data_IF_731882102848
#
_entry.id   IF_731882102848
#
_cell.length_a   1.000
_cell.length_b   1.000
_cell.length_c   1.000
_cell.angle_alpha   90.00
_cell.angle_beta   90.00
_cell.angle_gamma   90.00
#
_symmetry.space_group_name_H-M   'P 1'
#
loop_
_entity.id
_entity.type
_entity.pdbx_description
1 polymer ?
#
# COMPACT_ATOMS: atom_id res chain seq x y z
N UNK A 1 -5.42 7.09 -3.38
CA UNK A 1 -5.37 6.29 -4.56
C UNK A 1 -6.00 5.26 -4.93
N UNK A 2 -7.04 4.92 -3.96
CA UNK A 2 -7.84 3.34 -4.18
C UNK A 2 -9.20 3.74 -4.83
N UNK A 3 -9.32 2.72 -5.94
CA UNK A 3 -10.36 3.09 -7.00
C UNK A 3 -11.47 1.89 -6.60
N UNK A 4 -12.64 3.09 -6.55
CA UNK A 4 -13.98 2.25 -6.28
C UNK A 4 -14.43 1.50 -7.73
N UNK A 5 -15.07 0.96 -7.69
CA UNK A 5 -15.63 -0.36 -8.72
C UNK A 5 -16.28 0.65 -9.42
N UNK A 6 -17.35 2.04 -9.59
CA UNK A 6 -17.69 2.79 -10.39
C UNK A 6 -16.39 2.92 -11.35
N UNK A 7 -15.15 2.95 -11.67
CA UNK A 7 -13.90 3.92 -12.40
C UNK A 7 -13.91 2.82 -13.16
N UNK A 8 -14.43 1.18 -13.39
CA UNK A 8 -14.30 -0.05 -14.09
C UNK A 8 -14.93 -0.98 -14.41
N UNK A 9 -14.72 -0.77 -15.64
CA UNK A 9 -15.70 -1.94 -16.50
C UNK A 9 -15.48 -3.77 -15.81
N UNK A 10 -16.21 -4.32 -15.87
CA UNK A 10 -15.99 -5.89 -15.41
C UNK A 10 -15.33 -6.98 -16.29
N UNK A 11 -14.73 -6.16 -17.27
CA UNK A 11 -13.63 -6.74 -18.33
C UNK A 11 -12.43 -6.17 -18.30
N UNK A 12 -11.95 -5.13 -17.79
CA UNK A 12 -10.70 -4.26 -16.92
C UNK A 12 -10.64 -4.69 -15.75
N UNK A 13 -11.59 -4.69 -15.19
CA UNK A 13 -10.94 -5.52 -13.64
C UNK A 13 -11.09 -6.56 -13.83
N UNK A 14 -11.92 -7.67 -14.34
CA UNK A 14 -11.48 -9.17 -14.28
C UNK A 14 -9.95 -8.99 -15.19
N UNK A 15 -9.02 -8.43 -16.01
CA UNK A 15 -7.83 -8.08 -16.45
C UNK A 15 -6.84 -7.99 -15.41
N UNK A 16 -7.35 -6.96 -14.69
CA UNK A 16 -6.36 -6.64 -13.38
C UNK A 16 -6.61 -7.62 -12.42
N UNK A 17 -7.48 -8.61 -12.39
CA UNK A 17 -7.18 -9.28 -11.28
C UNK A 17 -6.48 -10.84 -11.97
N UNK A 18 -6.49 -10.96 -13.24
CA UNK A 18 -5.34 -12.01 -13.72
C UNK A 18 -4.15 -11.57 -13.93
N UNK A 19 -3.90 -9.92 -13.80
CA UNK A 19 -2.29 -9.77 -13.90
C UNK A 19 -2.04 -9.82 -12.65
N UNK A 20 -2.65 -9.73 -11.41
CA UNK A 20 -2.22 -9.36 -10.25
C UNK A 20 -2.31 -10.58 -9.45
N UNK A 21 -3.23 -11.66 -10.63
CA UNK A 21 -3.06 -13.28 -9.45
C UNK A 21 -1.79 -14.15 -10.06
N UNK A 22 -1.48 -13.71 -11.73
CA UNK A 22 -0.29 -14.29 -11.79
C UNK A 22 0.83 -13.72 -11.25
N UNK A 23 0.88 -12.00 -11.28
CA UNK A 23 2.17 -11.75 -9.85
C UNK A 23 2.17 -12.31 -8.81
N UNK A 24 1.17 -12.42 -7.91
CA UNK A 24 1.22 -13.02 -6.76
C UNK A 24 1.32 -14.63 -6.73
N UNK A 25 0.69 -15.49 -7.86
CA UNK A 25 1.18 -16.77 -7.80
C UNK A 25 2.95 -16.91 -8.31
N UNK A 26 3.38 -16.00 -8.78
CA UNK A 26 4.82 -16.09 -8.99
C UNK A 26 5.80 -15.30 -7.76
N UNK A 27 5.11 -14.26 -6.81
CA UNK A 27 5.86 -14.22 -5.81
C UNK A 27 5.48 -15.33 -4.51
N UNK A 28 4.64 -16.11 -4.59
CA UNK A 28 4.51 -17.57 -3.87
C UNK A 28 5.60 -18.42 -4.31
N UNK A 29 5.72 -18.44 -5.25
CA UNK A 29 6.58 -19.59 -5.34
C UNK A 29 7.68 -18.96 -5.31
N UNK A 30 8.79 -18.01 -5.54
CA UNK A 30 9.76 -17.45 -4.84
C UNK A 30 9.71 -17.22 -3.87
N UNK A 31 8.74 -16.94 -2.68
CA UNK A 31 9.01 -16.93 -1.33
C UNK A 31 9.06 -18.47 -0.72
N UNK A 32 8.83 -19.09 -1.13
CA UNK A 32 8.39 -20.83 -0.30
C UNK A 32 9.85 -21.41 -0.98
N UNK A 33 11.06 -20.94 -1.61
CA UNK A 33 12.25 -21.30 -1.88
C UNK A 33 13.14 -20.48 -0.74
N UNK A 34 12.61 -19.64 -0.45
CA UNK A 34 13.50 -18.54 0.66
C UNK A 34 13.29 -19.37 1.95
N UNK A 35 14.11 -19.84 2.74
CA UNK A 35 14.52 -20.59 4.13
C UNK A 35 14.94 -19.73 5.03
N UNK A 36 13.96 -18.40 5.06
CA UNK A 36 14.42 -17.17 6.03
C UNK A 36 13.36 -16.81 6.78
N UNK A 37 13.36 -17.33 8.78
CA UNK A 37 12.67 -17.94 9.29
C UNK A 37 12.36 -16.40 10.30
N UNK A 38 13.26 -15.25 9.97
CA UNK A 38 13.32 -13.83 10.06
C UNK A 38 11.82 -13.15 9.02
N UNK A 39 11.80 -13.41 7.95
CA UNK A 39 10.94 -12.92 6.71
C UNK A 39 9.31 -12.59 7.48
N UNK A 40 8.88 -13.69 7.60
CA UNK A 40 7.44 -13.68 8.25
C UNK A 40 7.57 -12.90 9.48
N UNK A 41 8.35 -12.82 10.69
CA UNK A 41 7.63 -11.75 11.46
C UNK A 41 7.88 -10.65 11.07
N UNK A 42 8.83 -10.12 10.07
CA UNK A 42 9.25 -9.14 9.16
C UNK A 42 7.93 -8.12 8.52
N UNK A 43 7.55 -9.26 7.72
CA UNK A 43 6.20 -8.83 6.81
C UNK A 43 4.74 -8.52 7.55
N UNK A 44 4.50 -9.43 9.13
CA UNK A 44 3.48 -9.08 9.81
C UNK A 44 3.46 -7.62 10.61
N UNK A 45 4.84 -6.99 11.11
CA UNK A 45 5.02 -6.37 11.39
C UNK A 45 5.33 -4.70 10.22
N UNK A 46 6.07 -5.11 9.35
CA UNK A 46 6.18 -3.85 8.58
C UNK A 46 4.51 -4.04 7.73
N UNK A 47 4.17 -4.71 7.66
CA UNK A 47 2.34 -5.04 6.67
C UNK A 47 1.87 -3.74 7.61
N UNK A 48 1.51 -4.34 9.13
CA UNK A 48 1.10 -3.34 9.80
C UNK A 48 1.45 -1.87 10.06
N UNK A 49 2.46 -1.94 9.91
CA UNK A 49 3.10 -0.54 10.33
C UNK A 49 2.77 0.27 9.23
N UNK A 50 2.62 -0.49 7.54
CA UNK A 50 1.98 0.40 6.21
C UNK A 50 0.78 0.72 6.85
N UNK A 51 -0.06 -0.19 6.77
CA UNK A 51 -1.55 -0.08 6.89
C UNK A 51 -2.18 0.70 7.78
N UNK A 52 -0.94 0.82 9.04
CA UNK A 52 -1.63 2.27 9.84
C UNK A 52 -1.01 3.54 9.31
N UNK A 53 0.15 3.42 8.49
CA UNK A 53 0.78 4.56 7.75
C UNK A 53 -0.27 5.04 6.79
N UNK A 54 -0.89 4.30 5.92
CA UNK A 54 -1.89 4.43 5.07
C UNK A 54 -3.55 5.30 5.56
N UNK A 55 -3.65 4.78 6.55
CA UNK A 55 -4.55 5.73 7.64
C UNK A 55 -4.22 7.12 7.63
N UNK A 56 -3.02 7.58 7.50
CA UNK A 56 -2.78 9.15 7.84
C UNK A 56 -3.08 9.65 6.38
N UNK A 57 -4.13 10.36 6.45
CA UNK A 57 -4.24 11.15 4.60
C UNK A 57 -3.14 12.86 5.63
N UNK A 58 -2.55 13.25 4.80
CA UNK A 58 -1.65 14.55 4.81
C UNK A 58 -2.05 15.24 3.87
N UNK A 59 -2.05 16.81 4.57
CA UNK A 59 -3.30 17.89 3.51
C UNK A 59 -1.63 17.94 2.63
N UNK A 60 -2.42 18.20 0.72
CA UNK A 60 -1.39 19.07 0.07
C UNK A 60 -1.45 20.45 0.20
N UNK A 61 -0.96 21.55 0.46
CA UNK A 61 -0.58 22.65 0.70
C UNK A 61 -1.16 23.60 -0.79
N UNK A 62 -2.12 24.39 -0.20
CA UNK A 62 -2.68 24.97 -1.85
C UNK A 62 -3.33 24.45 -2.54
N UNK A 63 -3.33 22.68 -2.43
CA UNK A 63 -4.41 22.05 -3.50
C UNK A 63 -6.03 21.75 -3.08
N UNK A 64 -6.67 21.91 -1.86
CA UNK A 64 -7.36 21.25 -1.05
C UNK A 64 -7.44 19.68 -1.32
N UNK A 65 -6.50 19.02 -1.37
CA UNK A 65 -6.27 17.45 -1.41
C UNK A 65 -5.60 17.51 -0.35
N UNK A 66 -5.62 15.89 0.15
CA UNK A 66 -4.57 15.55 0.86
C UNK A 66 -4.13 13.90 0.15
N UNK A 67 -3.22 13.19 0.77
CA UNK A 67 -2.56 12.48 0.45
C UNK A 67 -2.16 11.24 1.50
N UNK A 68 -2.14 9.96 1.22
CA UNK A 68 -1.57 8.97 2.38
C UNK A 68 -0.32 8.29 1.69
N UNK A 69 0.45 7.29 2.27
CA UNK A 69 1.35 6.53 1.87
C UNK A 69 0.86 5.61 1.63
N UNK A 70 1.52 4.99 -0.12
CA UNK A 70 1.23 3.56 -1.03
C UNK A 70 1.98 2.53 0.56
N UNK A 71 3.41 2.64 0.57
CA UNK A 71 4.31 1.64 1.18
C UNK A 71 4.64 0.56 0.23
N UNK A 72 4.38 1.11 -1.00
CA UNK A 72 4.85 -0.49 -2.12
C UNK A 72 6.53 -0.35 -2.04
N UNK A 73 7.00 0.63 -2.11
CA UNK A 73 8.59 0.76 -1.75
C UNK A 73 8.84 0.37 -0.62
N UNK A 74 8.68 1.12 1.02
CA UNK A 74 8.76 0.31 1.61
C UNK A 74 8.71 -0.78 2.13
N UNK A 75 7.64 -1.60 1.83
CA UNK A 75 7.67 -3.07 1.46
C UNK A 75 9.01 -3.90 1.06
N UNK A 76 8.89 -3.35 0.16
CA UNK A 76 9.98 -4.17 -0.56
C UNK A 76 11.45 -3.65 -0.43
N UNK A 77 11.71 -2.55 0.02
CA UNK A 77 13.22 -2.28 0.23
C UNK A 77 13.46 -2.85 1.63
N UNK A 78 12.17 -3.30 2.62
CA UNK A 78 12.68 -4.33 3.38
C UNK A 78 12.57 -5.59 3.13
N UNK A 79 11.89 -6.43 2.72
CA UNK A 79 11.14 -7.63 2.69
C UNK A 79 11.96 -8.34 1.52
N UNK A 80 11.85 -7.93 0.01
CA UNK A 80 12.34 -7.99 -1.05
C UNK A 80 10.71 -7.58 -1.86
N UNK A 81 10.71 -7.64 -2.99
CA UNK A 81 10.05 -7.46 -3.90
C UNK A 81 8.46 -8.70 -3.94
N UNK A 82 9.15 -9.94 -3.79
CA UNK A 82 7.49 -10.67 -4.01
C UNK A 82 7.09 -11.05 -2.44
N UNK A 83 7.86 -10.74 -1.40
CA UNK A 83 7.24 -10.43 0.45
C UNK A 83 6.83 -8.86 0.28
N UNK A 84 7.16 -8.24 -0.47
CA UNK A 84 6.55 -7.26 0.05
C UNK A 84 5.03 -7.35 -0.73
N UNK A 85 4.87 -7.50 -2.10
CA UNK A 85 3.74 -7.14 -3.15
C UNK A 85 2.86 -8.56 -2.22
N UNK A 86 2.97 -9.44 -1.58
CA UNK A 86 1.89 -10.58 -1.06
C UNK A 86 1.79 -9.40 0.32
N UNK A 87 2.82 -8.92 1.44
CA UNK A 87 2.03 -8.48 2.21
C UNK A 87 1.31 -7.13 1.76
N UNK A 88 1.63 -6.27 0.42
CA UNK A 88 0.57 -5.57 0.50
C UNK A 88 -0.61 -6.08 -0.59
N UNK A 89 -0.78 -7.21 -0.79
CA UNK A 89 -2.02 -7.79 -1.22
C UNK A 89 -3.05 -8.18 0.02
N UNK A 90 -2.17 -8.54 1.02
CA UNK A 90 -2.76 -8.26 2.64
C UNK A 90 -3.61 -7.32 2.78
N UNK A 91 -2.68 -5.91 3.04
CA UNK A 91 -3.40 -4.71 3.50
C UNK A 91 -4.51 -4.76 2.67
N UNK A 92 -4.30 -4.73 1.15
CA UNK A 92 -5.11 -3.92 0.30
C UNK A 92 -6.81 -4.73 0.78
N UNK A 93 -6.87 -6.25 0.89
CA UNK A 93 -7.44 -6.64 1.12
C UNK A 93 -8.57 -6.91 2.33
N UNK A 94 -7.63 -6.38 3.29
CA UNK A 94 -8.52 -6.17 4.48
C UNK A 94 -8.83 -4.58 4.39
N UNK A 95 -8.00 -3.27 3.57
CA UNK A 95 -9.13 -2.61 3.42
C UNK A 95 -10.08 -2.37 2.63
N UNK A 96 -10.25 -3.00 1.89
CA UNK A 96 -11.33 -3.61 0.79
C UNK A 96 -12.27 -4.18 1.41
N UNK A 97 -12.00 -5.32 2.31
CA UNK A 97 -12.96 -6.26 3.01
C UNK A 97 -13.78 -5.81 4.50
N UNK A 98 -12.50 -5.02 5.06
CA UNK A 98 -13.38 -4.87 6.55
C UNK A 98 -13.44 -3.23 6.92
N UNK A 99 -12.97 -2.24 5.92
CA UNK A 99 -13.20 -0.81 5.94
C UNK A 99 -14.07 -0.09 4.73
N UNK A 100 -14.05 -0.77 3.94
CA UNK A 100 -14.84 -0.79 2.41
C UNK A 100 -13.78 0.56 1.65
N UNK A 101 -12.48 0.47 1.94
CA UNK A 101 -11.30 1.45 0.98
C UNK A 101 -11.16 0.82 -0.17
N UNK A 102 -11.72 1.58 -1.27
CA UNK A 102 -11.62 0.65 -2.73
C UNK A 102 -12.76 0.10 -2.57
N UNK A 103 -13.04 -0.01 -4.15
CA UNK A 103 -14.05 -1.13 -4.78
C UNK A 103 -13.63 -2.81 -4.69
N UNK A 104 -14.66 -4.03 -4.23
CA UNK A 104 -14.19 -5.19 -4.57
C UNK A 104 -13.86 -5.60 -5.67
N UNK A 105 -14.26 -5.17 -6.81
CA UNK A 105 -14.93 -5.47 -8.47
C UNK A 105 -13.15 -4.47 -8.80
N UNK A 106 -12.67 -2.96 -8.22
CA UNK A 106 -11.69 -2.67 -8.43
C UNK A 106 -10.20 -3.31 -7.68
N UNK A 107 -10.37 -3.97 -6.59
CA UNK A 107 -9.33 -5.05 -5.96
C UNK A 107 -8.28 -5.10 -6.83
N UNK A 108 -8.45 -6.09 -7.87
CA UNK A 108 -7.12 -6.28 -8.85
C UNK A 108 -6.35 -5.39 -9.55
N UNK A 109 -7.67 -4.18 -9.62
CA UNK A 109 -6.13 -2.95 -10.41
C UNK A 109 -5.26 -2.22 -9.07
N UNK A 110 -6.15 -1.85 -7.86
CA UNK A 110 -5.66 -1.40 -6.65
C UNK A 110 -4.46 -2.12 -5.94
N UNK A 111 -4.19 -3.40 -6.34
CA UNK A 111 -3.05 -4.49 -6.05
C UNK A 111 -2.01 -4.33 -7.41
N UNK A 112 -2.56 -4.06 -8.36
CA UNK A 112 -1.91 -3.32 -9.76
C UNK A 112 -1.29 -2.13 -9.53
N UNK A 113 -2.01 -1.28 -9.34
CA UNK A 113 -1.39 0.39 -8.91
C UNK A 113 -0.92 0.64 -8.05
N UNK A 114 -0.75 -0.28 -6.90
CA UNK A 114 -0.74 0.13 -5.39
C UNK A 114 0.63 -0.58 -5.13
N UNK A 115 0.65 -1.98 -5.50
CA UNK A 115 1.21 -2.52 -5.06
C UNK A 115 2.57 -3.50 -6.06
N UNK A 116 2.04 -3.22 -7.51
CA UNK A 116 3.06 -3.50 -8.47
C UNK A 116 4.06 -2.62 -8.44
N UNK A 117 3.80 -1.67 -8.95
CA UNK A 117 4.95 -0.84 -9.39
C UNK A 117 5.69 -0.32 -8.11
N UNK A 118 5.49 -0.23 -6.58
CA UNK A 118 6.28 0.04 -5.83
C UNK A 118 7.29 -1.22 -5.19
N UNK A 119 6.13 -2.20 -5.22
CA UNK A 119 7.27 -3.34 -4.88
C UNK A 119 8.14 -3.92 -6.16
N UNK A 120 7.73 -3.88 -7.39
CA UNK A 120 8.34 -4.49 -8.37
C UNK A 120 9.34 -3.77 -8.79
N UNK A 121 9.12 -2.50 -9.63
CA UNK A 121 9.51 -1.21 -10.38
C UNK A 121 10.48 -0.49 -9.65
N UNK A 122 10.18 -0.54 -7.96
CA UNK A 122 10.69 0.52 -6.78
C UNK A 122 11.90 -0.23 -6.39
N UNK A 123 11.85 -1.64 -5.82
CA UNK A 123 12.60 -2.48 -5.15
C UNK A 123 13.58 -3.03 -6.15
N UNK A 124 13.39 -3.78 -7.41
CA UNK A 124 14.30 -4.28 -8.28
C UNK A 124 15.24 -3.49 -9.12
N UNK A 125 13.78 -2.51 -9.75
CA UNK A 125 14.91 -1.22 -10.35
C UNK A 125 15.69 -0.27 -9.87
N UNK A 126 15.21 0.47 -9.20
CA UNK A 126 15.04 2.06 -8.63
C UNK A 126 16.46 2.03 -7.35
N UNK A 127 16.01 0.94 -6.62
CA UNK A 127 16.17 0.41 -5.39
C UNK A 127 17.78 -0.16 -5.76
N UNK A 128 17.54 -1.23 -6.13
CA UNK A 128 18.66 -2.23 -6.77
C UNK A 128 19.82 -1.21 -7.64
N UNK A 129 19.57 -0.36 -8.54
CA UNK A 129 20.78 0.58 -9.26
C UNK A 129 21.27 1.81 -8.65
N UNK A 130 20.78 1.81 -7.33
CA UNK A 130 21.23 2.82 -6.64
C UNK A 130 22.02 2.95 -5.69
N UNK A 131 21.70 0.94 -4.91
CA UNK A 131 22.60 0.39 -3.73
C UNK A 131 23.33 -0.63 -4.50
N UNK A 132 23.44 -0.71 -5.49
CA UNK A 132 24.51 -1.40 -6.87
C UNK A 132 25.65 -1.20 -6.12
N UNK A 133 26.69 0.16 -5.94
CA UNK A 133 27.86 0.48 -5.56
C UNK A 133 27.81 0.39 -4.47
N UNK A 134 27.10 -0.22 -2.73
CA UNK A 134 27.26 -0.21 -1.38
C UNK A 134 25.71 1.17 -0.81
N UNK A 135 25.51 0.80 -0.23
CA UNK A 135 24.82 1.76 0.58
C UNK A 135 25.03 2.61 1.41
N UNK A 136 24.63 3.94 1.69
CA UNK A 136 24.63 4.90 2.60
C UNK A 136 23.25 5.73 2.73
N UNK A 137 23.14 6.35 3.90
CA UNK A 137 21.93 7.07 4.05
C UNK A 137 21.48 7.93 3.02
N UNK A 138 22.29 8.96 2.27
CA UNK A 138 21.97 10.06 1.12
C UNK A 138 21.24 9.18 0.01
N UNK A 139 21.98 7.54 -0.42
CA UNK A 139 21.61 6.69 -1.54
C UNK A 139 20.30 6.34 -1.15
N UNK A 140 19.73 5.89 0.08
CA UNK A 140 18.68 5.50 0.35
C UNK A 140 17.54 6.81 0.35
N UNK A 141 18.02 7.75 1.09
CA UNK A 141 16.86 8.90 1.13
C UNK A 141 16.69 9.35 -0.95
N UNK A 142 17.31 9.27 -1.57
CA UNK A 142 17.72 9.15 -2.73
C UNK A 142 16.70 8.29 -3.71
N UNK A 143 16.99 7.03 -3.19
CA UNK A 143 16.45 5.51 -3.87
C UNK A 143 14.75 5.75 -3.25
N UNK A 144 14.47 6.09 -2.09
CA UNK A 144 13.22 6.07 -1.48
C UNK A 144 12.28 7.67 -1.67
N UNK A 145 13.28 8.44 -2.16
CA UNK A 145 12.50 9.41 -3.37
C UNK A 145 11.75 9.19 -4.49
N UNK A 146 12.84 8.90 -5.06
CA UNK A 146 12.51 8.79 -6.49
C UNK A 146 11.43 7.58 -7.31
N UNK A 147 12.00 6.44 -5.63
CA UNK A 147 11.37 5.14 -6.06
C UNK A 147 9.47 5.63 -5.67
N UNK A 148 9.59 5.93 -4.63
CA UNK A 148 7.97 6.54 -4.45
C UNK A 148 7.51 7.64 -5.11
N UNK A 149 8.28 8.82 -5.69
CA UNK A 149 7.84 9.84 -6.92
C UNK A 149 7.30 8.65 -8.68
N UNK A 150 8.70 8.14 -8.88
CA UNK A 150 8.39 6.61 -10.13
C UNK A 150 7.38 6.05 -10.20
N UNK A 151 7.16 5.16 -8.94
CA UNK A 151 6.24 4.08 -8.80
C UNK A 151 4.52 5.25 -8.34
N UNK A 152 4.46 5.91 -7.69
CA UNK A 152 3.18 6.84 -7.99
C UNK A 152 2.69 7.34 -8.57
N UNK A 153 3.70 8.01 -10.00
CA UNK A 153 3.40 8.24 -11.06
C UNK A 153 2.71 7.18 -12.57
N UNK A 154 3.87 6.16 -12.26
CA UNK A 154 2.82 4.88 -13.12
C UNK A 154 1.96 4.19 -12.04
N UNK A 155 1.54 4.08 -11.26
CA UNK A 155 0.20 3.45 -10.51
C UNK A 155 -1.34 4.80 -10.90
N UNK A 156 -0.50 6.24 -10.58
CA UNK A 156 -1.63 7.12 -10.93
C UNK A 156 -1.94 7.07 -12.36
N UNK A 157 -1.15 6.68 -13.16
CA UNK A 157 -0.95 6.65 -14.65
C UNK A 157 -2.02 5.70 -15.23
N UNK A 158 -1.64 4.62 -14.45
CA UNK A 158 -2.49 3.41 -14.85
C UNK A 158 -3.83 3.36 -14.23
N UNK A 159 -4.25 4.11 -13.39
CA UNK A 159 -5.63 4.51 -12.68
C UNK A 159 -6.30 5.16 -14.11
N UNK A 160 -5.80 5.99 -14.75
CA UNK A 160 -6.14 6.82 -15.43
C UNK A 160 -6.45 5.86 -17.15
N UNK A 161 -5.58 4.90 -17.42
CA UNK A 161 -5.76 3.99 -18.10
C UNK A 161 -7.18 2.64 -18.71
N UNK A 162 -6.76 3.09 -17.21
CA UNK A 162 -7.85 1.37 -16.91
C UNK A 162 -9.11 2.43 -16.67
N UNK A 163 -9.60 3.40 -16.26
CA UNK A 163 -10.78 3.80 -16.54
C UNK A 163 -11.02 4.38 -18.19
N UNK A 164 -9.80 4.94 -18.59
CA UNK A 164 -10.11 4.97 -19.98
C UNK A 164 -10.57 4.12 -20.80
N UNK A 165 -9.91 3.14 -20.48
CA UNK A 165 -10.30 1.34 -21.10
C UNK A 165 -11.58 0.74 -20.78
N UNK A 166 -11.83 1.45 -19.73
CA UNK A 166 -12.94 0.73 -18.93
C UNK A 166 -14.47 1.94 -19.80
N UNK A 167 -14.05 2.91 -20.17
CA UNK A 167 -15.28 3.67 -21.07
C UNK A 167 -16.29 3.97 -20.46
N UNK A 168 -16.69 3.91 -19.46
CA UNK A 168 -17.91 3.67 -18.44
C UNK A 168 -18.28 5.21 -17.79
N UNK A 169 -16.99 6.13 -17.53
CA UNK A 169 -17.23 7.16 -16.85
C UNK A 169 -16.70 8.72 -18.47
N UNK A 170 -17.38 9.69 -17.48
CA UNK A 170 -17.31 10.88 -18.26
C UNK A 170 -16.02 11.89 -17.76
N UNK A 171 -14.85 10.82 -17.56
CA UNK A 171 -13.56 11.62 -17.60
C UNK A 171 -12.95 11.44 -18.62
N UNK A 172 -12.49 12.75 -19.37
CA UNK A 172 -12.01 12.97 -20.31
C UNK A 172 -10.42 12.48 -20.03
N UNK A 173 -9.68 11.84 -20.33
CA UNK A 173 -8.77 11.62 -20.42
C UNK A 173 -7.72 12.42 -20.12
N UNK A 174 -7.12 13.10 -20.94
CA UNK A 174 -6.32 14.08 -20.82
C UNK A 174 -6.53 15.47 -19.61
N UNK A 175 -7.76 15.38 -19.25
CA UNK A 175 -7.98 16.66 -18.10
C UNK A 175 -7.87 15.47 -16.83
N UNK A 176 -8.05 14.41 -16.60
CA UNK A 176 -7.91 13.29 -15.90
C UNK A 176 -6.33 12.90 -15.54
N UNK A 177 -5.28 12.79 -15.95
CA UNK A 177 -4.53 12.73 -16.66
C UNK A 177 -3.34 14.52 -16.15
N UNK A 178 -4.05 15.45 -16.10
CA UNK A 178 -3.36 16.61 -16.01
C UNK A 178 -3.82 16.69 -14.40
N UNK A 179 -4.87 16.41 -13.91
CA UNK A 179 -4.65 16.77 -12.58
C UNK A 179 -4.22 15.32 -11.43
N UNK A 180 -4.30 14.27 -12.25
CA UNK A 180 -3.73 13.01 -11.27
C UNK A 180 -2.54 12.97 -11.22
N UNK A 181 -1.37 13.29 -12.30
CA UNK A 181 -0.17 13.21 -12.25
C UNK A 181 0.76 14.37 -11.47
N UNK A 182 -0.10 15.49 -11.53
CA UNK A 182 0.55 16.63 -10.50
C UNK A 182 0.41 16.18 -8.57
N UNK A 183 -0.75 15.94 -8.51
CA UNK A 183 -1.51 15.24 -7.14
C UNK A 183 -0.60 14.61 -6.88
N UNK A 184 -0.31 13.30 -7.51
CA UNK A 184 0.58 12.41 -7.46
C UNK A 184 2.11 12.36 -7.11
N UNK A 185 2.24 13.27 -7.72
CA UNK A 185 3.82 13.61 -7.84
C UNK A 185 4.12 14.26 -6.21
N UNK A 186 3.11 14.93 -5.91
CA UNK A 186 3.41 15.91 -4.63
C UNK A 186 3.18 15.08 -3.37
N UNK A 187 2.03 14.05 -3.39
CA UNK A 187 2.21 12.84 -2.74
C UNK A 187 3.47 11.59 -2.42
N UNK A 188 3.89 11.38 -3.68
CA UNK A 188 4.89 10.66 -3.84
C UNK A 188 6.38 11.09 -3.19
N UNK A 189 7.04 12.74 -3.59
CA UNK A 189 7.80 13.14 -2.84
C UNK A 189 8.13 13.39 -1.09
N UNK A 190 6.40 13.19 -0.77
CA UNK A 190 6.14 13.16 1.10
C UNK A 190 6.12 11.61 1.00
N UNK A 191 5.51 10.65 0.69
CA UNK A 191 6.11 9.32 1.10
C UNK A 191 7.49 9.03 0.70
N UNK A 192 8.15 9.24 -0.16
CA UNK A 192 9.42 9.30 -0.34
C UNK A 192 10.59 9.36 0.41
N UNK A 193 10.18 10.81 1.34
CA UNK A 193 10.74 11.65 2.61
C UNK A 193 10.68 10.97 3.42
N UNK A 194 9.13 10.35 4.20
CA UNK A 194 9.13 9.33 5.45
C UNK A 194 9.75 8.10 5.14
N UNK A 195 9.14 7.35 3.79
CA UNK A 195 10.21 6.00 3.04
C UNK A 195 11.62 6.29 3.40
N UNK A 196 12.12 7.36 2.93
CA UNK A 196 13.71 7.33 3.80
C UNK A 196 14.19 7.33 4.76
N UNK A 197 13.56 8.13 6.00
CA UNK A 197 13.66 8.25 7.38
C UNK A 197 13.53 6.92 7.55
N UNK A 198 12.41 6.02 7.63
CA UNK A 198 12.54 4.90 8.30
C UNK A 198 13.72 4.17 7.88
N UNK A 199 13.88 3.92 6.57
CA UNK A 199 14.77 3.12 5.77
C UNK A 199 16.03 3.41 6.18
N UNK A 200 16.47 4.90 6.17
CA UNK A 200 17.43 5.46 7.12
C UNK A 200 17.78 4.69 8.44
N UNK A 201 16.97 4.89 9.25
CA UNK A 201 16.91 4.50 10.67
C UNK A 201 17.17 2.31 10.73
N UNK A 202 16.16 1.76 10.23
CA UNK A 202 16.36 0.73 9.68
C UNK A 202 18.64 0.37 9.31
N UNK A 203 18.45 0.79 8.33
CA UNK A 203 20.02 0.68 7.98
C UNK A 203 21.03 1.22 9.22
N UNK A 204 21.02 2.29 9.76
CA UNK A 204 21.66 2.52 11.31
C UNK A 204 21.11 1.42 12.25
N UNK A 205 20.60 1.20 12.45
CA UNK A 205 19.98 0.00 13.83
C UNK A 205 20.25 -1.48 13.08
N UNK A 206 20.03 -1.41 12.03
CA UNK A 206 20.36 -3.62 11.46
C UNK A 206 20.13 -3.39 10.17
N UNK A 207 21.44 -3.02 9.08
CA UNK A 207 21.26 -2.61 8.03
C UNK A 207 21.21 -3.82 7.16
N UNK A 208 20.98 -5.53 7.47
CA UNK A 208 20.44 -6.92 6.90
C UNK A 208 18.97 -6.64 6.76
N UNK A 209 18.68 -5.91 7.54
CA UNK A 209 16.93 -6.07 7.49
C UNK A 209 16.55 -5.58 6.10
N UNK A 210 17.67 -4.35 5.13
CA UNK A 210 17.00 -4.16 4.10
C UNK A 210 17.63 -4.92 2.87
N UNK A 211 16.51 -5.07 2.31
CA UNK A 211 17.04 -6.00 0.43
C UNK A 211 18.17 -5.44 -0.02
N UNK A 212 19.02 -6.81 -0.45
CA UNK A 212 19.88 -6.75 -1.05
C UNK A 212 21.03 -5.84 -0.53
N UNK A 213 20.98 -5.40 0.83
CA UNK A 213 22.35 -4.90 1.37
C UNK A 213 23.37 -5.54 2.45
N UNK A 214 24.22 -5.76 1.96
CA UNK A 214 25.25 -6.93 3.40
C UNK A 214 25.85 -5.77 4.42
N UNK A 215 26.26 -6.50 5.06
CA UNK A 215 26.35 -6.09 6.36
C UNK A 215 27.74 -5.46 6.27
N UNK A 216 28.27 -4.71 6.05
CA UNK A 216 29.62 -4.18 6.05
C UNK A 216 30.30 -3.59 7.05
N UNK A 217 29.96 -3.36 8.44
CA UNK A 217 30.21 -2.92 9.45
C UNK A 217 29.70 -3.52 10.89
N UNK A 218 31.28 -3.75 11.56
CA UNK A 218 31.40 -4.63 13.02
C UNK A 218 31.06 -3.65 14.12
N UNK A 219 29.70 -2.43 13.67
CA UNK A 219 28.96 -2.05 14.71
C UNK A 219 28.26 -2.72 15.51
N UNK A 220 28.40 -2.66 17.36
CA UNK A 220 27.11 -2.96 17.80
C UNK A 220 25.87 -2.96 16.97
N UNK A 221 25.20 -3.79 16.82
CA UNK A 221 23.98 -3.58 16.35
C UNK A 221 22.68 -3.83 16.94
N UNK A 222 22.03 -3.04 17.00
CA UNK A 222 20.42 -3.21 17.77
C UNK A 222 19.67 -4.78 17.75
N UNK A 223 19.53 -5.22 18.37
CA UNK A 223 19.03 -6.31 18.65
C UNK A 223 17.40 -6.63 17.78
N UNK A 224 17.72 -7.51 17.00
CA UNK A 224 17.07 -7.67 15.59
C UNK A 224 15.05 -7.58 16.37
N UNK A 225 14.32 -8.09 17.38
CA UNK A 225 13.66 -7.78 18.44
C UNK A 225 13.00 -6.69 18.46
N UNK A 226 14.68 -5.95 19.27
CA UNK A 226 13.83 -4.24 19.42
C UNK A 226 14.03 -3.42 17.85
N UNK A 227 14.43 -3.70 17.13
CA UNK A 227 13.90 -2.92 15.86
C UNK A 227 12.86 -2.85 15.43
N UNK A 228 11.96 -4.61 15.26
CA UNK A 228 10.71 -4.88 15.24
C UNK A 228 10.00 -4.61 16.22
N UNK A 229 10.18 -4.07 17.52
CA UNK A 229 9.72 -3.93 18.66
C UNK A 229 9.02 -2.46 18.38
N UNK A 230 10.21 -1.42 17.70
CA UNK A 230 10.44 -0.10 17.91
C UNK A 230 9.35 0.10 16.83
N UNK A 231 9.52 -0.32 15.17
CA UNK A 231 8.45 -0.36 13.96
C UNK A 231 7.07 -0.83 14.67
N UNK A 232 6.68 -1.48 15.29
CA UNK A 232 5.32 -1.81 15.71
C UNK A 232 4.44 -1.12 17.09
N UNK A 233 5.64 -0.05 17.67
CA UNK A 233 5.26 0.83 18.79
C UNK A 233 4.95 2.03 17.92
N UNK A 234 5.83 2.23 16.55
CA UNK A 234 5.76 3.25 15.76
C UNK A 234 4.17 3.14 14.97
N UNK A 235 3.69 2.00 14.49
CA UNK A 235 2.45 1.24 13.65
C UNK A 235 1.42 1.60 14.86
N UNK A 236 1.31 1.54 16.29
CA UNK A 236 0.78 1.25 17.22
C UNK A 236 0.40 2.87 17.49
N UNK A 237 1.15 3.93 17.74
CA UNK A 237 1.16 4.94 17.76
C UNK A 237 0.79 5.96 16.55
N UNK A 238 1.14 5.77 15.59
CA UNK A 238 0.20 5.97 14.13
C UNK A 238 -1.06 5.77 14.30
N UNK A 239 -1.13 4.41 14.20
CA UNK A 239 -2.79 3.76 13.89
C UNK A 239 -3.89 4.55 15.39
N UNK A 240 -2.96 4.65 16.58
CA UNK A 240 -4.34 4.82 18.04
C UNK A 240 -3.79 6.18 17.52
N UNK A 241 -2.62 7.27 17.43
CA UNK A 241 -2.74 8.47 17.96
C UNK A 241 -2.78 9.18 17.04
N UNK A 242 -1.59 8.89 15.62
CA UNK A 242 -1.75 10.14 14.97
C UNK A 242 -2.96 10.23 13.43
N UNK A 243 -3.50 8.82 13.19
CA UNK A 243 -4.70 8.64 12.43
C UNK A 243 -5.90 9.96 12.46
N UNK A 244 -5.74 10.22 14.56
CA UNK A 244 -6.91 11.10 15.31
C UNK A 244 -6.59 12.74 14.19
N UNK A 245 -5.38 13.31 13.49
CA UNK A 245 -4.92 14.10 13.47
C UNK A 245 -4.89 14.18 11.74
N UNK A 246 -5.34 13.03 11.26
CA UNK A 246 -5.36 13.03 9.63
C UNK A 246 -6.21 13.90 8.86
N UNK A 247 -5.91 14.58 7.64
CA UNK A 247 -6.91 15.20 7.20
C UNK A 247 -8.17 14.61 6.51
N UNK A 248 -9.08 15.39 6.34
CA UNK A 248 -10.28 15.23 5.88
C UNK A 248 -10.81 15.59 4.52
N UNK A 249 -9.93 16.22 4.08
CA UNK A 249 -9.75 16.49 2.74
C UNK A 249 -9.62 15.37 1.68
N UNK A 250 -10.29 15.76 0.36
CA UNK A 250 -10.32 13.71 -0.49
C UNK A 250 -8.60 13.51 -0.62
N UNK A 251 -8.37 12.15 -1.06
CA UNK A 251 -7.05 11.92 -2.21
C UNK A 251 -7.11 12.18 -3.06
N UNK A 252 -5.42 12.03 -3.54
CA UNK A 252 -5.37 12.13 -4.67
C UNK A 252 -6.45 12.30 -5.87
N UNK A 253 -6.66 11.41 -5.64
CA UNK A 253 -7.48 10.02 -6.41
C UNK A 253 -9.18 11.18 -6.70
N UNK A 254 -10.16 10.95 -5.27
CA UNK A 254 -11.19 11.80 -4.91
C UNK A 254 -11.05 12.72 -5.57
N UNK A 255 -10.23 13.82 -5.01
CA UNK A 255 -9.72 15.56 -5.33
C UNK A 255 -9.63 15.22 -7.44
N UNK A 256 -8.94 14.37 -7.66
CA UNK A 256 -8.87 14.77 -8.95
C UNK A 256 -10.04 14.20 -9.63
N UNK A 257 -11.13 13.34 -9.14
CA UNK A 257 -12.65 13.28 -9.76
C UNK A 257 -13.17 14.48 -9.41
N UNK A 258 -12.82 14.93 -8.38
CA UNK A 258 -13.88 16.23 -8.00
C UNK A 258 -14.03 17.45 -8.87
N UNK A 259 -12.55 17.63 -9.44
CA UNK A 259 -12.06 18.75 -10.54
C UNK A 259 -12.64 18.32 -11.74
N UNK A 260 -12.83 17.64 -12.05
CA UNK A 260 -13.26 17.53 -13.54
C UNK A 260 -14.92 17.49 -13.21
N UNK A 261 -15.85 16.77 -12.54
CA UNK A 261 -16.58 15.79 -12.35
C UNK A 261 -17.92 17.47 -11.23
N UNK A 262 -17.18 17.54 -10.42
CA UNK A 262 -17.64 18.30 -8.80
C UNK A 262 -18.25 17.66 -8.12
N UNK A 263 -18.04 15.82 -7.87
CA UNK A 263 -18.35 15.38 -7.00
C UNK A 263 -16.80 14.17 -6.55
N UNK A 264 -16.66 13.85 -5.70
CA UNK A 264 -15.77 13.01 -5.26
C UNK A 264 -15.75 11.56 -5.60
N UNK A 265 -17.33 11.14 -5.67
CA UNK A 265 -17.75 9.83 -5.98
C UNK A 265 -17.83 10.18 -7.32
N UNK A 266 -18.15 8.64 -8.42
CA UNK A 266 -18.43 8.08 -9.53
C UNK A 266 -19.37 7.04 -8.57
N UNK A 267 -21.08 7.58 -9.47
CA UNK A 267 -22.00 6.63 -9.10
C UNK A 267 -21.89 5.34 -10.36
N UNK A 268 -22.15 4.03 -10.04
CA UNK A 268 -22.38 3.25 -10.68
C UNK A 268 -23.44 2.73 -10.97
N UNK A 269 -24.29 2.66 -12.21
CA UNK A 269 -25.57 1.36 -12.33
C UNK A 269 -25.36 0.51 -12.73
N UNK A 270 -25.81 -0.59 -12.43
CA UNK A 270 -25.96 -1.83 -12.74
C UNK A 270 -25.72 -3.22 -11.66
N UNK A 271 -26.68 -4.31 -12.03
CA UNK A 271 -26.45 -5.47 -11.41
C UNK A 271 -24.84 -5.85 -10.67
N UNK A 272 -24.28 -6.11 -11.58
CA UNK A 272 -22.24 -6.54 -11.19
C UNK A 272 -22.30 -5.71 -9.74
N UNK A 273 -21.88 -4.49 -10.16
CA UNK A 273 -21.78 -3.24 -9.12
C UNK A 273 -22.32 -3.32 -7.55
N UNK A 274 -24.72 -3.30 -7.65
CA UNK A 274 -24.63 -3.54 -6.52
C UNK A 274 -24.04 -5.15 -5.95
N UNK A 275 -24.02 -5.93 -6.57
CA UNK A 275 -23.83 -7.61 -6.39
C UNK A 275 -22.37 -7.09 -5.58
N UNK A 276 -21.55 -6.75 -6.13
CA UNK A 276 -20.48 -6.43 -5.06
C UNK A 276 -20.65 -5.52 -4.25
N UNK A 277 -20.81 -4.32 -3.97
CA UNK A 277 -20.88 -3.59 -2.84
C UNK A 277 -21.98 -4.19 -2.03
N UNK A 278 -22.85 -5.06 -2.14
CA UNK A 278 -23.88 -5.81 -1.48
C UNK A 278 -22.94 -7.20 -0.70
N UNK A 279 -22.02 -7.10 -1.13
CA UNK A 279 -21.23 -8.13 -0.58
C UNK A 279 -20.16 -7.63 0.20
N UNK A 280 -19.34 -6.14 -0.04
CA UNK A 280 -18.56 -5.47 0.56
C UNK A 280 -19.16 -4.70 1.87
N UNK A 281 -21.00 -4.16 1.90
CA UNK A 281 -21.34 -3.67 3.02
C UNK A 281 -21.98 -5.02 4.13
N UNK A 282 -21.69 -6.38 3.60
CA UNK A 282 -21.30 -7.12 5.07
C UNK A 282 -20.40 -7.68 5.71
N UNK A 283 -19.58 -7.16 4.28
CA UNK A 283 -17.91 -7.52 5.13
C UNK A 283 -17.44 -6.43 5.73
N UNK A 284 -17.96 -5.33 5.82
CA UNK A 284 -17.25 -4.05 5.83
C UNK A 284 -17.76 -3.56 7.67
N UNK A 285 -16.88 -4.29 8.62
CA UNK A 285 -17.31 -3.99 10.11
C UNK A 285 -16.89 -2.47 10.60
N UNK A 286 -16.19 -1.75 9.89
CA UNK A 286 -15.46 -0.70 10.00
C UNK A 286 -15.46 -0.25 9.14
N UNK A 287 -16.74 0.25 7.98
CA UNK A 287 -16.76 1.28 6.99
C UNK A 287 -15.76 2.32 7.22
N UNK A 288 -15.04 2.97 6.17
CA UNK A 288 -14.17 4.43 6.39
C UNK A 288 -13.54 4.49 7.69
N UNK A 289 -12.94 3.29 8.38
CA UNK A 289 -12.71 3.21 9.56
C UNK A 289 -13.29 4.03 10.51
N UNK A 290 -14.15 4.19 10.38
CA UNK A 290 -15.18 4.36 11.68
C UNK A 290 -16.37 2.74 12.16
N UNK A 291 -16.78 3.16 13.26
CA UNK A 291 -17.60 2.05 13.85
C UNK A 291 -19.20 2.49 13.04
N UNK A 292 -20.26 1.85 12.43
CA UNK A 292 -21.44 1.65 11.99
C UNK A 292 -22.08 2.59 12.28
N UNK A 293 -22.10 2.45 13.37
CA UNK A 293 -23.66 3.46 14.65
C UNK A 293 -22.73 4.72 15.14
N UNK A 294 -21.91 5.05 15.14
CA UNK A 294 -21.29 6.04 15.89
C UNK A 294 -19.96 7.03 15.02
N UNK A 295 -19.84 8.18 14.84
CA UNK A 295 -19.15 9.11 14.23
C UNK A 295 -17.96 9.39 15.16
N UNK A 296 -17.46 8.44 16.53
CA UNK A 296 -16.74 8.99 17.32
C UNK A 296 -15.03 8.91 16.74
N UNK A 297 -14.07 9.70 16.77
CA UNK A 297 -13.11 9.44 16.82
C UNK A 297 -12.36 8.50 17.54
N UNK A 298 -12.90 7.69 18.29
CA UNK A 298 -12.24 6.66 19.10
C UNK A 298 -12.37 5.08 17.77
N UNK A 299 -13.60 5.72 16.68
CA UNK A 299 -13.86 4.35 15.76
C UNK A 299 -12.42 4.61 14.83
N UNK A 300 -11.66 5.40 14.64
CA UNK A 300 -10.73 5.70 13.56
C UNK A 300 -9.29 5.02 14.21
N UNK A 301 -9.27 5.49 15.97
CA UNK A 301 -7.84 4.48 16.86
C UNK A 301 -8.19 3.41 16.72
N UNK A 302 -9.54 2.28 16.89
CA UNK A 302 -9.96 1.26 16.81
C UNK A 302 -9.60 0.17 15.79
N UNK A 303 -9.81 1.22 14.63
CA UNK A 303 -9.88 0.66 13.25
C UNK A 303 -8.69 0.50 12.94
N UNK A 304 -7.98 1.42 13.31
CA UNK A 304 -6.33 1.03 12.75
C UNK A 304 -5.68 -0.04 13.63
N UNK A 305 -5.96 -0.17 15.14
CA UNK A 305 -5.12 -1.02 15.90
C UNK A 305 -5.53 -2.56 15.42
N UNK A 306 -6.71 -2.38 15.51
CA UNK A 306 -7.43 -3.65 14.66
C UNK A 306 -6.70 -4.21 13.27
N UNK A 307 -7.11 -3.43 12.27
CA UNK A 307 -6.43 -3.46 10.95
C UNK A 307 -5.18 -4.08 11.40
N UNK A 308 -4.62 -3.33 11.92
CA UNK A 308 -2.96 -4.05 11.97
C UNK A 308 -2.39 -4.95 12.44
N UNK A 309 -3.51 -5.56 13.80
CA UNK A 309 -3.46 -6.32 14.04
C UNK A 309 -3.98 -8.18 13.31
N UNK A 310 -5.16 -7.51 12.35
CA UNK A 310 -5.21 -8.24 11.39
C UNK A 310 -4.76 -9.01 10.13
N UNK A 311 -3.47 -7.64 10.12
CA UNK A 311 -2.26 -8.12 8.91
C UNK A 311 -1.52 -8.87 9.39
N UNK A 312 -1.01 -8.65 10.33
CA UNK A 312 0.13 -9.68 11.43
C UNK A 312 -0.65 -11.49 11.65
N UNK A 313 -1.97 -11.31 11.86
CA UNK A 313 -2.47 -12.28 11.81
C UNK A 313 -2.81 -13.18 10.89
N UNK A 314 -2.77 -12.65 9.40
CA UNK A 314 -2.92 -12.86 7.96
C UNK A 314 -1.71 -13.05 7.48
N UNK A 315 -0.79 -12.54 7.96
CA UNK A 315 0.82 -13.17 7.11
C UNK A 315 0.97 -14.07 8.57
N UNK A 316 1.12 -14.34 9.61
CA UNK A 316 1.01 -15.24 10.43
C UNK A 316 0.39 -16.39 9.68
N UNK A 317 -0.86 -16.23 9.59
CA UNK A 317 -1.64 -17.88 9.13
C UNK A 317 -1.35 -18.11 7.55
N UNK A 318 -1.14 -17.39 6.89
CA UNK A 318 -0.80 -17.59 5.65
C UNK A 318 0.56 -18.25 5.35
N UNK A 319 1.29 -17.93 6.17
CA UNK A 319 3.16 -18.47 6.13
C UNK A 319 3.05 -19.84 6.88
N UNK A 320 1.88 -20.12 7.83
CA UNK A 320 2.09 -21.32 8.15
C UNK A 320 1.68 -22.76 7.42
N UNK A 321 0.13 -21.91 6.68
CA UNK A 321 -0.29 -22.65 5.88
C UNK A 321 1.09 -23.54 4.64
N UNK A 322 1.49 -22.12 4.64
CA UNK A 322 2.94 -21.98 3.52
C UNK A 322 3.14 -23.43 3.79
N UNK A 323 4.50 -23.31 5.15
CA UNK A 323 5.04 -23.99 5.68
C UNK A 323 4.33 -25.86 6.00
N UNK A 324 3.22 -25.83 6.01
CA UNK A 324 2.01 -26.97 6.61
C UNK A 324 2.35 -27.52 5.02
N UNK A 325 1.72 -26.74 3.72
CA UNK A 325 1.92 -27.39 2.38
C UNK A 325 3.32 -27.92 2.04
N UNK A 326 4.41 -27.13 2.82
CA UNK A 326 5.46 -27.07 1.49
C UNK A 326 6.25 -28.89 2.43
N UNK A 327 5.88 -29.24 3.97
CA UNK A 327 6.00 -30.55 4.61
C UNK A 327 5.37 -31.62 3.87
N UNK A 328 4.45 -31.71 2.78
CA UNK A 328 3.36 -32.46 2.61
C UNK A 328 3.92 -32.83 0.67
N UNK A 329 4.77 -31.81 0.30
CA UNK A 329 5.32 -32.06 -0.78
C UNK A 329 6.99 -32.75 -1.18
#
# INVERSE_FOLDING_TARGET
MHMADALLSPAVAGTMYACSTAVAAYSVTKIRKEDDQTKIPTMGIMGAFVFAAQMINFTIPGTGSSGHLCGGMLLSAMLGAPAGFLTMIGILLIQCLMFADGGLMALGANVWNMAFYGCFIGAMVIWRLVMKNGASKKKIMAASIIGCVVTLQLGAFSVTLETLASGITELPFTAFVSVMQPIHLCIGLVEGIITGAVLCFVYEARPELLWGIEAVYKKEKMPYKKVLAILLAMAVIIAGGLSLVASSLPDGLEWSISKITGATEVESTGGIYSFFAGIQDKLAIFPDYGFKSSDTIAGTSFSGIVGGVVVILLCVVCCNLFKFFRKKA
#
